data_IF_488135089052
#
_entry.id   IF_488135089052
#
_cell.length_a   1.000
_cell.length_b   1.000
_cell.length_c   1.000
_cell.angle_alpha   90.00
_cell.angle_beta   90.00
_cell.angle_gamma   90.00
#
_symmetry.space_group_name_H-M   'P 1'
#
loop_
_entity.id
_entity.type
_entity.pdbx_description
1 polymer ?
#
# COMPACT_ATOMS: atom_id res chain seq x y z
N UNK A 1 -23.10 -4.88 27.97
CA UNK A 1 -24.18 -3.35 27.46
C UNK A 1 -24.20 -2.49 28.99
N UNK A 2 -23.82 -2.67 29.36
CA UNK A 2 -23.87 -2.01 30.61
C UNK A 2 -23.02 -0.26 30.27
N UNK A 3 -21.60 -0.56 30.36
CA UNK A 3 -20.98 0.45 29.12
C UNK A 3 -21.47 1.32 28.30
N UNK A 4 -22.33 0.86 27.07
CA UNK A 4 -22.75 1.70 26.36
C UNK A 4 -24.18 2.06 26.66
N UNK A 5 -24.83 1.92 27.72
CA UNK A 5 -25.93 2.44 28.79
C UNK A 5 -25.38 3.85 29.16
N UNK A 6 -23.78 3.77 29.59
CA UNK A 6 -23.37 4.43 30.94
C UNK A 6 -22.96 5.72 29.97
N UNK A 7 -22.02 5.72 28.97
CA UNK A 7 -21.42 6.30 27.84
C UNK A 7 -22.69 7.23 27.21
N UNK A 8 -23.88 6.73 26.60
CA UNK A 8 -24.65 7.21 26.07
C UNK A 8 -25.33 8.34 27.21
N UNK A 9 -25.65 7.75 28.46
CA UNK A 9 -25.70 8.57 29.79
C UNK A 9 -25.44 9.98 29.92
N UNK A 10 -24.00 10.01 29.66
CA UNK A 10 -22.76 10.95 30.15
C UNK A 10 -23.17 11.40 28.66
N UNK A 11 -23.09 11.18 27.56
CA UNK A 11 -23.23 12.40 26.28
C UNK A 11 -24.52 12.69 26.09
N UNK A 12 -25.36 12.43 26.69
CA UNK A 12 -26.67 13.30 26.70
C UNK A 12 -26.91 13.89 28.17
N UNK A 13 -26.08 13.93 29.14
CA UNK A 13 -25.79 14.90 30.03
C UNK A 13 -24.51 15.93 29.50
N UNK A 14 -23.49 15.56 28.96
CA UNK A 14 -23.25 16.92 28.37
C UNK A 14 -23.80 17.43 27.23
N UNK A 15 -24.67 16.61 26.79
CA UNK A 15 -25.70 18.13 25.82
C UNK A 15 -24.57 18.55 24.99
N UNK A 16 -23.85 17.95 24.23
CA UNK A 16 -22.96 18.45 23.05
C UNK A 16 -23.41 19.32 22.21
N UNK A 17 -23.33 20.54 22.04
CA UNK A 17 -23.14 21.35 20.78
C UNK A 17 -22.79 21.07 19.92
N UNK A 18 -23.26 20.72 18.80
CA UNK A 18 -22.32 20.46 17.30
C UNK A 18 -22.07 21.78 17.04
N UNK A 19 -20.80 21.90 16.42
CA UNK A 19 -20.38 23.03 15.98
C UNK A 19 -20.37 22.98 14.62
N UNK A 20 -20.84 23.96 13.88
CA UNK A 20 -21.17 24.17 12.05
C UNK A 20 -19.67 24.46 11.68
N UNK A 21 -19.41 23.33 10.80
CA UNK A 21 -18.33 23.33 9.85
C UNK A 21 -17.89 24.77 9.29
N UNK A 22 -19.07 24.99 8.89
CA UNK A 22 -18.94 26.31 8.36
C UNK A 22 -18.53 27.57 8.99
N UNK A 23 -18.61 27.79 9.95
CA UNK A 23 -18.66 28.61 10.98
C UNK A 23 -17.81 28.52 12.09
N UNK A 24 -16.79 27.65 11.92
CA UNK A 24 -16.01 26.90 12.96
C UNK A 24 -14.50 27.32 12.33
N UNK A 25 -13.72 27.95 13.01
CA UNK A 25 -12.70 28.45 13.76
C UNK A 25 -11.84 28.35 14.43
N UNK A 26 -10.67 27.23 13.56
CA UNK A 26 -9.99 26.59 14.87
C UNK A 26 -9.01 27.90 15.55
N UNK A 27 -8.36 27.78 16.81
CA UNK A 27 -8.15 28.28 17.97
C UNK A 27 -6.50 27.96 17.42
N UNK A 28 -6.43 26.87 17.69
CA UNK A 28 -5.08 26.48 17.68
C UNK A 28 -4.66 26.21 15.78
N UNK A 29 -3.86 27.10 15.24
CA UNK A 29 -3.48 27.11 13.63
C UNK A 29 -2.19 26.63 14.17
N UNK A 30 -1.19 26.63 15.13
CA UNK A 30 -0.02 26.16 14.93
C UNK A 30 0.13 25.00 14.82
N UNK A 31 1.08 24.35 13.69
CA UNK A 31 0.96 23.10 13.55
C UNK A 31 2.23 22.46 14.36
N UNK A 32 2.17 21.58 14.83
CA UNK A 32 3.44 20.67 15.60
C UNK A 32 4.32 20.49 14.79
N UNK A 33 5.88 20.82 15.03
CA UNK A 33 6.77 20.02 14.41
C UNK A 33 6.51 18.59 14.11
N UNK A 34 7.13 17.49 13.22
CA UNK A 34 7.61 16.45 13.11
C UNK A 34 8.82 16.42 14.10
N UNK A 35 8.58 15.16 15.04
CA UNK A 35 9.21 14.50 15.66
C UNK A 35 10.38 14.46 14.47
N UNK A 36 11.81 14.45 15.35
CA UNK A 36 12.75 13.95 14.96
C UNK A 36 13.35 12.67 14.73
N UNK A 37 14.09 12.14 14.25
CA UNK A 37 14.86 10.58 14.48
C UNK A 37 15.77 10.57 15.85
N UNK A 38 15.56 9.60 16.48
CA UNK A 38 15.62 9.10 17.84
C UNK A 38 15.02 7.97 18.09
N UNK A 39 15.89 7.74 19.37
CA UNK A 39 15.34 6.21 20.22
C UNK A 39 13.54 6.23 19.97
N UNK A 40 12.91 7.00 20.49
CA UNK A 40 11.36 7.05 20.31
C UNK A 40 11.14 7.31 18.52
N UNK A 41 11.31 7.34 18.32
CA UNK A 41 10.60 8.05 16.42
C UNK A 41 11.71 7.51 15.30
N UNK A 42 11.69 6.48 15.15
CA UNK A 42 12.43 6.36 13.47
C UNK A 42 12.19 6.38 12.16
N UNK A 43 11.07 7.11 12.12
CA UNK A 43 10.60 7.52 11.28
C UNK A 43 11.22 9.21 10.58
N UNK A 44 12.04 9.66 9.52
CA UNK A 44 12.32 10.77 9.09
C UNK A 44 10.99 11.50 8.41
N UNK A 45 11.17 13.00 9.05
CA UNK A 45 9.62 13.72 8.61
C UNK A 45 9.75 14.05 7.07
N UNK A 46 10.68 14.13 6.35
CA UNK A 46 10.87 13.87 4.94
C UNK A 46 12.44 13.79 4.47
N UNK A 47 12.21 13.13 3.12
CA UNK A 47 11.03 12.24 2.70
C UNK A 47 10.34 11.49 3.32
N UNK A 48 8.97 11.43 3.49
CA UNK A 48 7.97 10.30 4.04
C UNK A 48 7.83 9.43 2.82
N UNK A 49 7.28 8.09 3.01
CA UNK A 49 7.63 7.13 2.46
C UNK A 49 6.86 7.31 1.08
N UNK A 50 6.79 6.91 0.48
CA UNK A 50 5.60 7.22 -1.18
C UNK A 50 5.11 6.32 -0.98
N UNK A 51 3.60 6.78 -1.79
CA UNK A 51 2.11 6.16 -1.85
C UNK A 51 3.11 5.08 -2.89
N UNK A 52 2.30 3.80 -2.92
CA UNK A 52 2.63 2.72 -3.93
C UNK A 52 2.01 3.24 -5.31
N UNK A 53 2.55 3.24 -6.49
CA UNK A 53 2.46 3.25 -7.62
C UNK A 53 1.86 1.98 -8.15
N UNK A 54 0.47 1.88 -8.06
CA UNK A 54 -0.44 0.63 -8.19
C UNK A 54 -0.04 0.12 -9.67
N UNK A 55 0.65 1.43 -10.58
CA UNK A 55 0.25 0.70 -11.77
C UNK A 55 1.97 0.36 -12.65
N UNK A 56 2.67 0.97 -11.49
CA UNK A 56 3.95 0.60 -12.08
C UNK A 56 4.62 -0.67 -11.17
N UNK A 57 3.58 -0.98 -9.78
CA UNK A 57 3.96 -2.53 -9.51
C UNK A 57 3.56 -3.51 -10.38
N UNK A 58 2.38 -3.49 -11.12
CA UNK A 58 1.51 -4.05 -11.84
C UNK A 58 2.61 -4.39 -13.36
N UNK A 59 2.96 -3.20 -13.55
CA UNK A 59 3.70 -3.40 -15.04
C UNK A 59 5.23 -4.12 -14.90
N UNK A 60 5.61 -3.88 -13.67
CA UNK A 60 6.74 -4.55 -12.94
C UNK A 60 6.79 -5.83 -12.99
N UNK A 61 5.30 -6.30 -12.37
CA UNK A 61 4.84 -7.95 -12.69
C UNK A 61 4.87 -8.81 -13.05
N UNK A 62 4.05 -7.86 -14.48
CA UNK A 62 3.51 -8.22 -15.79
C UNK A 62 4.69 -8.90 -17.07
N UNK A 63 5.98 -7.54 -17.03
CA UNK A 63 6.91 -7.49 -17.14
C UNK A 63 7.94 -8.67 -17.15
N UNK A 64 7.85 -9.30 -16.07
CA UNK A 64 8.56 -9.85 -15.17
C UNK A 64 8.67 -11.48 -15.61
N UNK A 65 9.23 -12.16 -16.07
CA UNK A 65 9.88 -13.56 -16.62
C UNK A 65 10.03 -14.35 -15.23
N UNK A 66 10.46 -14.15 -14.72
CA UNK A 66 10.30 -14.96 -13.38
C UNK A 66 9.54 -14.76 -11.80
N UNK A 67 8.57 -15.02 -11.42
CA UNK A 67 7.77 -14.72 -10.01
C UNK A 67 7.22 -16.25 -9.51
N UNK A 68 6.63 -15.66 -8.25
CA UNK A 68 6.24 -16.54 -7.27
C UNK A 68 5.52 -17.90 -7.64
N UNK A 69 5.86 -18.98 -7.56
CA UNK A 69 4.77 -19.84 -7.79
C UNK A 69 3.98 -20.27 -6.91
N UNK A 70 2.48 -19.45 -6.95
CA UNK A 70 1.76 -20.12 -6.64
C UNK A 70 1.40 -19.11 -5.04
N UNK A 71 1.09 -19.45 -4.01
CA UNK A 71 1.13 -19.15 -2.85
C UNK A 71 1.81 -19.48 -1.64
N UNK A 72 3.25 -18.54 -1.01
CA UNK A 72 4.34 -19.16 -0.12
C UNK A 72 3.66 -18.99 1.14
N UNK A 73 3.93 -19.44 2.06
CA UNK A 73 3.53 -18.64 3.72
C UNK A 73 4.71 -18.21 3.81
N UNK A 74 4.20 -16.76 4.91
CA UNK A 74 5.27 -15.74 5.40
C UNK A 74 6.64 -16.36 5.60
N UNK A 75 6.48 -17.18 6.19
CA UNK A 75 8.34 -18.06 6.40
C UNK A 75 8.89 -17.89 5.32
N UNK A 76 7.95 -18.61 4.28
CA UNK A 76 8.82 -18.91 2.74
C UNK A 76 8.67 -17.87 2.01
N UNK A 77 8.32 -16.63 2.10
CA UNK A 77 8.53 -15.07 1.39
C UNK A 77 9.88 -14.40 2.33
N UNK A 78 9.80 -15.13 3.29
CA UNK A 78 10.95 -14.05 4.06
C UNK A 78 11.95 -14.99 3.69
N UNK A 79 12.53 -16.42 3.70
CA UNK A 79 13.72 -16.86 2.90
C UNK A 79 14.09 -17.09 1.91
N UNK A 80 13.03 -17.04 0.69
CA UNK A 80 13.25 -16.43 -0.17
C UNK A 80 13.41 -14.94 -1.14
N UNK A 81 13.38 -14.38 0.22
CA UNK A 81 14.10 -12.89 -0.06
C UNK A 81 14.85 -12.89 0.20
N UNK A 82 15.21 -13.46 1.32
CA UNK A 82 16.71 -13.52 1.64
C UNK A 82 17.71 -14.20 0.70
N UNK A 83 17.37 -15.73 0.52
CA UNK A 83 18.18 -15.85 -0.76
C UNK A 83 18.28 -15.13 -1.88
N UNK A 84 17.30 -14.96 -2.79
CA UNK A 84 17.35 -14.09 -3.73
C UNK A 84 18.40 -12.62 -3.88
N UNK A 85 18.02 -12.20 -2.50
CA UNK A 85 18.76 -10.78 -2.17
C UNK A 85 19.78 -10.92 -1.89
N UNK A 86 20.68 -12.50 -1.81
CA UNK A 86 22.08 -12.62 -1.64
C UNK A 86 22.46 -12.75 -2.90
N UNK A 87 21.97 -13.00 -4.12
CA UNK A 87 22.46 -13.66 -5.27
C UNK A 87 22.46 -12.36 -5.92
N UNK A 88 21.59 -10.69 -5.90
CA UNK A 88 21.22 -10.11 -7.38
C UNK A 88 21.03 -8.94 -6.05
N UNK A 89 21.32 -7.39 -7.07
CA UNK A 89 20.61 -6.55 -6.11
C UNK A 89 19.62 -5.90 -6.11
N UNK A 90 19.19 -5.94 -4.40
CA UNK A 90 17.91 -5.62 -4.28
C UNK A 90 17.19 -4.15 -3.79
N UNK A 91 18.14 -2.98 -4.16
CA UNK A 91 18.11 -1.91 -3.62
C UNK A 91 16.92 -1.28 -4.38
N UNK A 92 16.24 -2.16 -5.35
CA UNK A 92 14.69 -1.08 -5.96
C UNK A 92 13.72 -1.31 -4.87
N UNK A 93 13.87 -2.06 -3.61
CA UNK A 93 13.11 -2.59 -2.80
C UNK A 93 13.52 -2.06 -1.67
N UNK A 94 14.46 -0.86 -1.40
CA UNK A 94 14.80 -0.12 -0.05
C UNK A 94 13.68 0.67 0.58
N UNK A 95 13.56 0.36 1.75
CA UNK A 95 12.21 1.23 2.46
C UNK A 95 12.74 1.37 3.82
N UNK A 96 13.73 2.12 3.91
CA UNK A 96 14.83 3.12 5.21
C UNK A 96 13.86 4.46 5.93
N UNK A 97 12.74 4.12 6.20
CA UNK A 97 12.22 5.48 7.11
C UNK A 97 12.88 6.34 7.86
N UNK A 98 14.04 5.65 8.14
CA UNK A 98 15.20 6.43 8.90
C UNK A 98 16.20 7.60 8.32
N UNK A 99 16.85 6.77 6.88
CA UNK A 99 17.72 7.91 6.28
C UNK A 99 16.66 8.51 5.28
N UNK A 100 15.10 8.04 5.25
CA UNK A 100 14.68 8.41 3.76
C UNK A 100 14.29 8.14 2.81
N UNK A 101 15.22 6.54 2.59
CA UNK A 101 15.46 6.34 1.25
C UNK A 101 14.39 4.99 0.49
N UNK A 102 13.72 5.27 -0.24
CA UNK A 102 12.84 4.09 -1.09
C UNK A 102 13.47 3.80 -2.43
N UNK A 103 13.35 2.51 -2.63
CA UNK A 103 12.86 2.04 -4.27
C UNK A 103 12.07 2.12 -4.57
N UNK A 104 11.76 2.08 -5.56
CA UNK A 104 10.83 2.39 -6.89
C UNK A 104 9.57 1.43 -6.65
N UNK A 105 10.31 0.38 -5.79
CA UNK A 105 9.28 -0.84 -6.41
C UNK A 105 8.94 -1.54 -4.60
N UNK A 106 9.47 -0.35 -3.43
CA UNK A 106 9.37 -0.45 -1.86
C UNK A 106 8.35 -0.37 -1.43
N UNK A 107 7.14 0.15 -2.48
CA UNK A 107 5.64 0.20 -1.92
C UNK A 107 4.81 -0.87 -2.36
N UNK A 108 5.72 -1.95 -3.14
CA UNK A 108 4.65 -2.88 -4.11
C UNK A 108 4.06 -3.70 -3.09
N UNK A 109 3.16 -4.56 -3.73
CA UNK A 109 2.82 -5.58 -2.60
C UNK A 109 3.97 -7.03 -2.18
N UNK A 110 4.23 -7.32 -1.29
CA UNK A 110 5.14 -8.93 -0.72
C UNK A 110 5.33 -9.60 -2.19
N UNK A 111 4.35 -9.96 -2.71
CA UNK A 111 4.57 -10.87 -4.04
C UNK A 111 5.19 -10.39 -5.29
N UNK A 112 4.94 -8.83 -5.57
CA UNK A 112 5.57 -8.00 -6.72
C UNK A 112 6.80 -7.63 -6.44
N UNK A 113 7.08 -7.54 -4.85
CA UNK A 113 8.45 -6.91 -4.42
C UNK A 113 9.46 -8.31 -4.86
N UNK A 114 8.84 -9.46 -4.30
CA UNK A 114 9.37 -10.76 -4.63
C UNK A 114 9.57 -11.31 -6.42
N UNK A 115 8.54 -11.35 -7.11
CA UNK A 115 8.93 -10.99 -8.51
C UNK A 115 10.05 -10.08 -9.06
N UNK A 116 10.02 -8.55 -8.33
CA UNK A 116 11.14 -8.29 -8.78
C UNK A 116 12.35 -8.82 -8.78
N UNK A 117 12.84 -9.07 -7.62
CA UNK A 117 13.86 -9.61 -7.06
C UNK A 117 14.13 -10.84 -7.96
N UNK A 118 13.53 -11.91 -8.04
CA UNK A 118 13.62 -13.05 -8.97
C UNK A 118 13.39 -12.75 -10.49
N UNK A 119 12.69 -11.78 -11.02
CA UNK A 119 12.66 -11.98 -12.54
C UNK A 119 14.47 -11.10 -12.45
N UNK A 120 14.75 -10.32 -11.61
CA UNK A 120 16.32 -9.29 -11.85
C UNK A 120 17.35 -10.59 -11.45
N UNK A 121 17.28 -11.21 -11.10
CA UNK A 121 18.11 -12.83 -10.73
C UNK A 121 18.21 -13.26 -11.74
N UNK A 122 16.65 -13.63 -12.39
CA UNK A 122 16.94 -14.27 -13.39
C UNK A 122 17.26 -13.77 -14.86
N UNK A 123 17.07 -12.57 -14.65
CA UNK A 123 17.81 -12.22 -15.90
C UNK A 123 19.31 -11.60 -15.82
N UNK A 124 20.08 -11.46 -14.94
CA UNK A 124 21.68 -11.61 -14.47
C UNK A 124 22.08 -13.52 -14.58
N UNK A 125 20.60 -14.27 -14.56
CA UNK A 125 21.52 -15.71 -15.27
C UNK A 125 21.50 -15.99 -16.36
N UNK A 126 20.87 -14.89 -17.46
CA UNK A 126 20.66 -15.59 -19.00
C UNK A 126 19.29 -15.94 -19.34
N UNK A 127 18.74 -16.03 -18.18
CA UNK A 127 17.14 -16.46 -18.27
C UNK A 127 17.03 -17.78 -18.19
N UNK A 128 18.43 -18.62 -17.50
CA UNK A 128 18.52 -19.67 -17.69
C UNK A 128 17.19 -20.65 -17.02
N UNK A 129 16.52 -21.34 -17.61
CA UNK A 129 15.21 -22.31 -16.95
C UNK A 129 15.44 -22.48 -15.16
N UNK A 130 16.76 -23.04 -14.90
CA UNK A 130 16.52 -23.46 -13.51
C UNK A 130 17.19 -22.31 -12.40
N UNK A 131 17.89 -21.01 -12.99
CA UNK A 131 17.81 -19.65 -12.27
C UNK A 131 15.86 -19.53 -11.92
N UNK A 132 15.52 -19.99 -12.53
CA UNK A 132 14.13 -19.56 -12.13
C UNK A 132 13.24 -20.59 -11.09
N UNK A 133 14.08 -21.49 -10.39
CA UNK A 133 13.21 -22.62 -9.82
C UNK A 133 12.91 -22.68 -7.99
N UNK A 134 14.18 -22.19 -7.81
CA UNK A 134 13.97 -21.51 -6.25
C UNK A 134 13.32 -22.95 -5.39
N UNK A 135 13.65 -24.36 -5.31
CA UNK A 135 12.99 -25.65 -5.10
C UNK A 135 11.23 -25.15 -5.36
N UNK A 136 10.98 -25.05 -6.64
CA UNK A 136 9.01 -24.92 -6.52
C UNK A 136 9.06 -23.69 -6.46
N UNK A 137 9.76 -22.62 -5.65
CA UNK A 137 8.80 -21.54 -4.79
C UNK A 137 8.87 -19.96 -5.78
N UNK A 138 9.74 -20.43 -7.52
CA UNK A 138 9.41 -19.86 -8.59
C UNK A 138 9.01 -20.46 -9.64
N UNK A 139 8.68 -19.93 -10.70
CA UNK A 139 8.16 -20.20 -11.89
C UNK A 139 8.07 -19.36 -13.06
N UNK A 140 8.60 -19.70 -14.29
CA UNK A 140 8.91 -18.84 -15.08
C UNK A 140 7.35 -18.44 -16.02
N UNK A 141 7.56 -16.95 -16.14
CA UNK A 141 6.06 -16.34 -16.44
C UNK A 141 6.20 -16.33 -17.66
N UNK A 142 4.94 -16.34 -18.60
CA UNK A 142 5.55 -15.19 -20.13
C UNK A 142 5.38 -13.94 -19.78
N UNK A 143 6.19 -13.12 -20.66
CA UNK A 143 6.33 -11.93 -20.06
C UNK A 143 5.54 -11.11 -21.23
N UNK A 144 4.42 -10.17 -20.48
CA UNK A 144 4.01 -8.76 -21.49
C UNK A 144 5.04 -7.72 -21.92
N UNK A 145 5.30 -7.22 -22.94
CA UNK A 145 6.17 -5.98 -23.10
C UNK A 145 5.58 -4.65 -22.60
N UNK A 146 6.56 -4.06 -22.07
CA UNK A 146 6.40 -2.92 -21.40
C UNK A 146 5.80 -1.75 -22.55
N UNK A 147 4.38 -1.35 -22.87
CA UNK A 147 4.43 -0.33 -23.47
C UNK A 147 3.83 1.20 -23.09
N UNK A 148 3.65 2.29 -23.57
CA UNK A 148 3.21 3.46 -22.89
C UNK A 148 3.38 4.00 -22.19
N UNK A 149 2.35 4.54 -20.65
CA UNK A 149 2.99 4.83 -19.74
C UNK A 149 4.15 4.09 -18.67
N UNK A 150 3.78 2.24 -19.36
CA UNK A 150 4.13 1.36 -18.68
C UNK A 150 5.69 1.49 -18.78
N UNK A 151 6.20 1.56 -19.92
CA UNK A 151 7.51 1.63 -21.05
C UNK A 151 8.29 2.47 -20.41
N UNK A 152 8.14 3.81 -19.92
CA UNK A 152 8.08 4.91 -19.51
C UNK A 152 8.74 4.74 -17.97
N UNK A 153 7.31 4.88 -17.37
CA UNK A 153 7.96 4.60 -15.75
C UNK A 153 8.77 3.64 -15.09
N UNK A 154 9.20 2.47 -15.85
CA UNK A 154 10.11 1.34 -16.13
C UNK A 154 11.26 2.02 -16.38
N UNK A 155 11.36 2.78 -16.94
CA UNK A 155 12.93 3.15 -17.53
C UNK A 155 13.35 4.49 -16.49
N UNK A 156 12.03 5.16 -15.99
CA UNK A 156 12.64 5.76 -14.78
C UNK A 156 12.96 5.00 -13.46
N UNK A 157 12.35 4.22 -12.84
CA UNK A 157 12.33 3.30 -12.03
C UNK A 157 14.05 2.86 -12.31
N UNK A 158 14.43 2.43 -13.57
CA UNK A 158 15.80 1.62 -14.22
C UNK A 158 15.37 0.23 -13.45
N UNK A 159 16.55 -0.25 -14.21
CA UNK A 159 16.81 -1.86 -14.22
C UNK A 159 17.25 -2.08 -12.53
N UNK A 160 18.04 -1.30 -11.98
CA UNK A 160 18.08 -1.26 -10.59
C UNK A 160 16.72 -1.22 -9.62
N UNK A 161 16.12 -0.81 -9.97
CA UNK A 161 14.89 -0.03 -9.48
C UNK A 161 14.88 1.31 -8.38
N UNK A 162 16.02 1.97 -8.55
CA UNK A 162 16.17 2.95 -7.96
C UNK A 162 16.03 4.40 -8.01
N UNK A 163 15.84 4.42 -9.57
CA UNK A 163 15.21 5.62 -10.13
C UNK A 163 13.74 6.70 -9.05
N UNK A 164 13.94 7.70 -9.36
CA UNK A 164 12.33 7.93 -8.89
C UNK A 164 11.40 8.51 -10.37
N UNK A 165 9.83 7.90 -10.01
CA UNK A 165 9.04 7.81 -11.09
C UNK A 165 8.44 9.08 -11.32
N UNK A 166 8.15 9.28 -11.95
CA UNK A 166 7.61 10.95 -12.08
C UNK A 166 5.97 10.71 -12.96
N UNK A 167 6.38 10.24 -13.98
CA UNK A 167 5.40 9.96 -14.89
C UNK A 167 4.26 9.29 -14.10
N UNK A 168 2.82 9.84 -14.40
CA UNK A 168 1.43 9.45 -13.33
C UNK A 168 0.48 8.63 -14.54
N UNK A 169 -0.33 7.77 -13.97
CA UNK A 169 -1.22 7.04 -15.48
C UNK A 169 -2.39 7.88 -15.59
N UNK A 170 -2.55 8.25 -16.63
CA UNK A 170 -3.70 9.66 -17.08
C UNK A 170 -4.85 8.76 -16.95
N UNK A 171 -4.51 7.21 -17.51
CA UNK A 171 -5.73 6.45 -17.61
C UNK A 171 -6.52 6.37 -16.10
N UNK A 172 -6.55 6.31 -15.28
CA UNK A 172 -6.93 5.97 -14.04
C UNK A 172 -7.67 7.53 -13.32
N UNK A 173 -7.96 8.67 -14.61
CA UNK A 173 -8.54 9.57 -13.76
C UNK A 173 -10.07 9.18 -13.36
N UNK A 174 -9.95 8.54 -12.33
CA UNK A 174 -11.41 8.16 -11.51
C UNK A 174 -11.33 8.03 -10.62
N UNK A 175 -10.25 8.40 -9.64
CA UNK A 175 -10.47 8.30 -7.69
C UNK A 175 -9.44 8.36 -7.43
N UNK A 176 -9.44 10.21 -6.74
CA UNK A 176 -8.15 10.39 -5.59
C UNK A 176 -7.05 10.53 -6.23
N UNK A 177 -7.39 12.03 -7.05
CA UNK A 177 -5.61 12.01 -7.09
C UNK A 177 -5.33 13.37 -6.08
N UNK A 178 -4.14 13.07 -5.23
CA UNK A 178 -3.69 14.33 -4.56
C UNK A 178 -2.67 14.60 -5.17
N UNK A 179 -3.18 15.64 -5.84
CA UNK A 179 -2.06 16.27 -6.59
C UNK A 179 -1.31 16.50 -5.83
N UNK A 180 0.16 16.65 -5.24
CA UNK A 180 1.15 17.53 -4.77
C UNK A 180 2.42 18.20 -5.54
N UNK A 181 1.42 18.92 -6.54
CA UNK A 181 1.77 20.26 -6.77
C UNK A 181 2.73 21.11 -5.68
N UNK A 182 3.89 21.45 -5.62
CA UNK A 182 4.07 22.54 -4.83
C UNK A 182 3.78 23.61 -5.45
N UNK A 183 2.91 24.34 -4.98
CA UNK A 183 2.43 25.80 -4.86
C UNK A 183 2.32 26.59 -3.51
N UNK A 184 3.76 26.84 -3.10
CA UNK A 184 3.28 27.80 -1.94
C UNK A 184 1.86 28.77 -1.80
N UNK A 185 1.18 28.09 -1.41
CA UNK A 185 -0.11 28.72 -0.90
C UNK A 185 -0.77 28.32 0.83
N UNK A 186 -0.95 28.71 1.88
CA UNK A 186 -1.95 28.36 3.05
C UNK A 186 -2.27 27.19 3.13
N UNK A 187 -2.02 26.12 3.59
CA UNK A 187 -2.61 24.68 3.75
C UNK A 187 -3.67 24.66 5.07
N UNK A 188 -4.60 25.03 4.57
CA UNK A 188 -6.07 24.27 5.35
C UNK A 188 -5.78 22.83 5.35
N UNK A 189 -5.93 22.69 6.78
CA UNK A 189 -5.99 20.65 7.28
C UNK A 189 -6.98 20.00 6.87
N UNK A 190 -7.01 19.88 5.36
CA UNK A 190 -9.28 19.16 5.41
C UNK A 190 -8.34 17.74 6.24
N UNK A 191 -9.81 17.16 7.03
CA UNK A 191 -9.90 16.46 7.72
C UNK A 191 -10.51 14.95 6.46
N UNK A 192 -9.89 13.90 6.42
CA UNK A 192 -10.20 12.97 5.81
C UNK A 192 -11.96 12.75 5.96
N UNK A 193 -12.71 13.08 5.68
CA UNK A 193 -14.24 12.90 5.20
C UNK A 193 -14.10 11.77 5.10
N UNK A 194 -14.60 10.76 5.33
CA UNK A 194 -15.17 9.44 5.31
C UNK A 194 -16.05 9.33 4.09
N UNK A 195 -16.59 9.57 3.18
CA UNK A 195 -17.42 9.46 1.69
C UNK A 195 -17.82 8.11 1.87
N UNK A 196 -18.81 7.60 2.25
CA UNK A 196 -19.30 6.24 2.48
C UNK A 196 -20.24 6.61 0.99
N UNK A 197 -19.71 6.29 -0.18
CA UNK A 197 -20.44 6.41 -1.24
C UNK A 197 -20.29 4.89 -1.32
N UNK A 198 -21.02 3.67 -0.40
CA UNK A 198 -21.42 2.53 -1.10
C UNK A 198 -23.23 2.31 -1.40
N UNK A 199 -23.32 1.97 -2.41
CA UNK A 199 -24.23 2.09 -3.06
C UNK A 199 -24.26 0.34 -3.14
N UNK A 200 -24.68 0.12 -2.00
CA UNK A 200 -24.77 -1.85 -1.89
C UNK A 200 -26.01 -1.61 -1.86
N UNK A 201 -26.76 -2.27 -3.04
CA UNK A 201 -27.88 -2.51 -3.02
C UNK A 201 -28.74 -3.23 -1.86
N UNK A 202 -29.70 -2.45 -1.63
CA UNK A 202 -30.28 -3.41 -0.40
C UNK A 202 -30.68 -4.97 -0.38
N UNK A 203 -30.63 -5.39 -1.53
CA UNK A 203 -30.73 -6.95 -1.10
C UNK A 203 -29.32 -8.02 -0.46
N UNK A 204 -27.99 -7.14 -0.28
CA UNK A 204 -27.07 -7.84 0.23
C UNK A 204 -26.81 -7.70 1.77
N UNK A 205 -27.42 -7.01 2.33
CA UNK A 205 -27.56 -6.20 3.75
C UNK A 205 -28.71 -7.41 4.41
N UNK A 206 -29.44 -7.47 3.92
CA UNK A 206 -30.42 -8.56 4.13
C UNK A 206 -30.18 -10.03 4.64
N UNK A 207 -29.31 -10.39 3.15
CA UNK A 207 -28.57 -11.41 3.51
C UNK A 207 -27.40 -11.94 4.45
N UNK A 208 -26.95 -10.83 4.59
CA UNK A 208 -26.04 -10.95 5.96
C UNK A 208 -26.65 -11.09 7.48
N UNK A 209 -27.57 -10.02 7.25
CA UNK A 209 -28.54 -10.61 9.04
C UNK A 209 -29.15 -11.74 8.94
N UNK A 210 -29.72 -12.34 8.17
CA UNK A 210 -30.10 -13.97 8.80
C UNK A 210 -29.31 -15.09 8.42
N UNK A 211 -27.82 -14.76 8.12
CA UNK A 211 -26.91 -15.77 8.50
C UNK A 211 -26.22 -15.48 9.63
N UNK A 212 -26.24 -14.66 10.07
CA UNK A 212 -25.51 -14.02 11.28
C UNK A 212 -26.96 -14.69 13.01
N UNK A 213 -27.96 -14.62 12.19
CA UNK A 213 -29.03 -15.26 13.18
C UNK A 213 -29.12 -17.01 13.04
N UNK A 214 -28.99 -17.46 11.95
CA UNK A 214 -29.35 -18.81 12.27
C UNK A 214 -27.88 -19.68 13.03
N UNK A 215 -26.84 -18.85 12.76
CA UNK A 215 -25.20 -19.29 13.40
C UNK A 215 -25.66 -18.86 14.93
N UNK A 216 -26.42 -18.29 14.95
CA UNK A 216 -26.17 -17.71 16.72
C UNK A 216 -27.35 -18.65 17.65
N UNK A 217 -28.26 -19.12 16.89
CA UNK A 217 -29.31 -19.80 17.17
C UNK A 217 -28.75 -21.49 17.44
N UNK A 218 -27.98 -21.76 16.64
CA UNK A 218 -27.22 -23.22 16.67
C UNK A 218 -26.39 -23.16 18.32
N UNK A 219 -25.62 -22.46 18.09
CA UNK A 219 -24.96 -22.41 19.86
C UNK A 219 -25.28 -22.80 21.18
N UNK A 220 -26.93 -21.90 21.29
CA UNK A 220 -27.67 -22.15 22.42
C UNK A 220 -28.20 -23.32 22.77
N UNK A 221 -28.15 -24.60 21.66
CA UNK A 221 -28.69 -26.05 21.72
C UNK A 221 -27.54 -27.16 21.75
N UNK A 222 -26.62 -27.13 22.42
CA UNK A 222 -25.81 -27.63 22.58
C UNK A 222 -25.07 -27.24 23.85
#
# INVERSE_FOLDING_TARGET
MADFKYYSSEIASANPTGVNKASYTPTNTALRSCPTVGSAWDAKSSPLPPVADVDLCECMYDTSGCVVAGSLSSTKYAKLFSTVCGYTDCSGLTANATTGEYGAYSMCTTKQQLAFALNKYYVEQNRAADACSFDGSATVKATTKATGTCSTQMKEAGTAGTGTVTTENTATAGSNSASSTASSTTSSSGAIGLHSSSSFGSFQVAACITTALLAGVGMIAL
#
